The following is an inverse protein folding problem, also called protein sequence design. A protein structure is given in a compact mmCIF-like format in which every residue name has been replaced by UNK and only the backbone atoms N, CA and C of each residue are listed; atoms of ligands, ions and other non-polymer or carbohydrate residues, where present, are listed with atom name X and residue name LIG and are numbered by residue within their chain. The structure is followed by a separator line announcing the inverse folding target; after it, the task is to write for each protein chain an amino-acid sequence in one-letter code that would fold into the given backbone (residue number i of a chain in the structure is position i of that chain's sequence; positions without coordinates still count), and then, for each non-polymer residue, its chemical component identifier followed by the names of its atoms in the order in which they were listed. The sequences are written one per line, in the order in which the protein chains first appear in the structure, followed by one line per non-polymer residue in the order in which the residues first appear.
data_IF_180617303306
#
_entry.id   IF_180617303306
#
_cell.length_a   1.000
_cell.length_b   1.000
_cell.length_c   1.000
_cell.angle_alpha   90.00
_cell.angle_beta   90.00
_cell.angle_gamma   90.00
#
_symmetry.space_group_name_H-M   'P 1'
#
loop_
_entity.id
_entity.type
_entity.pdbx_description
1 polymer ?
#
# COMPACT_ATOMS: atom_id res chain seq x y z
N UNK A 1 10.44 37.09 -23.14
CA UNK A 1 10.01 35.40 -23.52
C UNK A 1 10.75 34.99 -22.20
N UNK A 2 11.31 34.73 -21.69
CA UNK A 2 11.90 33.52 -20.57
C UNK A 2 11.24 33.16 -19.45
N UNK A 3 9.73 34.15 -19.12
CA UNK A 3 8.77 33.49 -18.17
C UNK A 3 7.65 32.51 -18.99
N UNK A 4 7.34 32.80 -20.29
CA UNK A 4 6.71 32.00 -21.46
C UNK A 4 7.33 30.63 -21.39
N UNK A 5 8.55 30.24 -21.33
CA UNK A 5 9.09 29.08 -21.50
C UNK A 5 9.29 28.31 -20.48
N UNK A 6 9.42 29.02 -19.37
CA UNK A 6 9.17 28.14 -18.11
C UNK A 6 7.83 27.97 -17.47
N UNK A 7 6.65 28.37 -17.83
CA UNK A 7 5.67 28.00 -17.31
C UNK A 7 5.11 26.89 -18.30
N UNK A 8 5.64 26.73 -19.95
CA UNK A 8 5.73 25.54 -20.59
C UNK A 8 5.77 24.39 -20.15
N UNK A 9 7.41 24.66 -19.37
CA UNK A 9 8.29 23.42 -19.06
C UNK A 9 7.32 22.50 -17.91
N UNK A 10 7.09 23.74 -17.13
CA UNK A 10 6.47 23.30 -16.08
C UNK A 10 5.13 22.51 -16.22
N UNK A 11 4.30 23.38 -17.30
CA UNK A 11 3.15 22.82 -17.59
C UNK A 11 3.37 21.41 -17.79
N UNK A 12 4.09 20.98 -19.23
CA UNK A 12 4.29 19.55 -19.43
C UNK A 12 4.71 18.65 -18.62
N UNK A 13 5.93 18.98 -18.15
CA UNK A 13 6.38 18.14 -16.90
C UNK A 13 5.17 17.88 -16.10
N UNK A 14 4.22 18.54 -15.61
CA UNK A 14 2.78 17.98 -14.36
C UNK A 14 2.47 17.17 -15.34
N UNK A 15 1.64 17.43 -16.61
CA UNK A 15 1.28 16.62 -17.24
C UNK A 15 1.48 15.52 -17.41
N UNK A 16 2.88 15.13 -17.68
CA UNK A 16 3.65 13.60 -17.84
C UNK A 16 3.72 13.34 -16.35
N UNK A 17 3.67 13.84 -15.66
CA UNK A 17 3.30 13.20 -14.13
C UNK A 17 2.14 12.48 -13.71
N UNK A 18 1.13 13.63 -14.33
CA UNK A 18 -0.47 12.67 -14.15
C UNK A 18 -0.73 11.39 -14.97
N UNK A 19 -0.19 11.79 -16.44
CA UNK A 19 -0.23 10.55 -17.03
C UNK A 19 0.91 9.21 -16.74
N UNK A 20 1.75 9.09 -15.62
CA UNK A 20 2.44 8.24 -15.18
C UNK A 20 1.78 7.97 -14.17
N UNK A 21 0.84 8.62 -12.82
CA UNK A 21 0.70 7.89 -12.09
C UNK A 21 -0.78 6.96 -12.55
N UNK A 22 -1.84 7.83 -13.50
CA UNK A 22 -3.02 7.72 -14.38
C UNK A 22 -2.31 6.07 -14.32
N UNK A 23 -0.88 5.63 -15.38
CA UNK A 23 -0.76 4.33 -16.02
C UNK A 23 -0.52 3.38 -14.76
N UNK A 24 0.28 4.17 -13.74
CA UNK A 24 0.28 2.83 -12.61
C UNK A 24 -0.65 2.67 -11.99
N UNK A 25 -1.50 3.31 -11.61
CA UNK A 25 -3.08 3.07 -10.96
C UNK A 25 -3.89 2.26 -12.18
N UNK A 26 -3.92 1.85 -13.01
CA UNK A 26 -4.32 0.90 -13.86
C UNK A 26 -3.80 -0.03 -14.06
N UNK A 27 -2.66 -0.36 -13.52
CA UNK A 27 -1.73 -1.75 -13.73
C UNK A 27 -1.73 -2.32 -12.72
N UNK A 28 -1.87 -1.63 -11.35
CA UNK A 28 -2.62 -1.72 -9.85
C UNK A 28 -4.23 -2.59 -9.79
N UNK A 29 -4.92 -1.44 -10.64
CA UNK A 29 -6.32 -1.86 -10.88
C UNK A 29 -6.69 -3.17 -11.75
N UNK A 30 -5.88 -3.68 -12.74
CA UNK A 30 -6.10 -4.91 -13.60
C UNK A 30 -5.77 -5.64 -12.89
N UNK A 31 -4.32 -5.31 -12.41
CA UNK A 31 -3.77 -6.58 -11.09
C UNK A 31 -4.66 -7.17 -10.12
N UNK A 32 -5.12 -6.34 -9.52
CA UNK A 32 -6.02 -6.32 -8.18
C UNK A 32 -7.32 -6.96 -8.32
N UNK A 33 -8.17 -6.66 -9.94
CA UNK A 33 -8.77 -7.48 -10.62
C UNK A 33 -8.87 -9.21 -11.19
N UNK A 34 -7.88 -9.28 -11.70
CA UNK A 34 -7.22 -10.39 -11.83
C UNK A 34 -7.31 -11.04 -10.66
N UNK A 35 -6.24 -10.81 -9.33
CA UNK A 35 -6.27 -11.29 -8.40
C UNK A 35 -7.46 -11.79 -7.68
N UNK A 36 -8.66 -11.12 -7.59
CA UNK A 36 -9.92 -11.37 -6.85
C UNK A 36 -10.73 -12.37 -7.50
N UNK A 37 -10.35 -12.37 -8.53
CA UNK A 37 -10.67 -13.72 -9.32
C UNK A 37 -10.10 -14.92 -9.38
N UNK A 38 -9.02 -14.73 -9.16
CA UNK A 38 -8.32 -16.06 -8.84
C UNK A 38 -8.02 -16.62 -7.28
N UNK A 39 -8.40 -15.90 -6.65
CA UNK A 39 -8.59 -15.79 -5.18
C UNK A 39 -9.95 -16.64 -4.71
N UNK A 40 -10.94 -16.13 -5.51
CA UNK A 40 -12.10 -16.80 -5.57
C UNK A 40 -12.49 -18.18 -6.32
N UNK A 41 -11.87 -18.54 -7.55
CA UNK A 41 -11.47 -19.73 -8.08
C UNK A 41 -11.37 -20.67 -7.13
N UNK A 42 -9.76 -20.30 -6.37
CA UNK A 42 -9.15 -21.24 -5.29
C UNK A 42 -9.74 -21.14 -3.97
N UNK A 43 -10.78 -20.43 -3.82
CA UNK A 43 -12.02 -20.51 -2.26
C UNK A 43 -13.00 -21.25 -2.87
N UNK A 44 -13.37 -21.71 -3.95
CA UNK A 44 -14.51 -21.83 -4.61
C UNK A 44 -16.22 -20.86 -4.29
N UNK A 45 -15.11 -19.48 -4.15
CA UNK A 45 -16.31 -18.28 -4.30
C UNK A 45 -17.33 -18.50 -5.70
N UNK A 46 -18.19 -17.53 -5.60
CA UNK A 46 -18.99 -17.46 -6.32
C UNK A 46 -18.34 -16.50 -7.43
N UNK A 47 -17.72 -16.54 -8.98
CA UNK A 47 -16.99 -15.83 -9.49
C UNK A 47 -18.04 -15.20 -10.70
N UNK A 48 -19.08 -14.83 -10.25
CA UNK A 48 -20.28 -13.82 -11.04
C UNK A 48 -20.48 -13.16 -9.73
N UNK A 49 -20.66 -12.99 -8.46
CA UNK A 49 -20.35 -12.52 -7.41
C UNK A 49 -19.01 -11.20 -7.69
N UNK A 50 -18.00 -12.16 -7.64
CA UNK A 50 -16.89 -11.31 -7.67
C UNK A 50 -16.85 -10.27 -9.17
N UNK A 51 -17.19 -10.54 -10.33
CA UNK A 51 -17.33 -9.71 -11.38
C UNK A 51 -18.26 -8.49 -10.82
N UNK A 52 -19.56 -9.11 -10.08
CA UNK A 52 -20.43 -7.86 -9.46
C UNK A 52 -19.89 -6.77 -9.08
N UNK A 53 -18.67 -7.36 -7.73
CA UNK A 53 -18.19 -6.05 -7.15
C UNK A 53 -16.93 -5.34 -8.30
N UNK A 54 -16.80 -5.63 -9.48
CA UNK A 54 -15.42 -5.15 -10.38
C UNK A 54 -15.96 -3.65 -10.68
N UNK A 55 -15.13 -2.40 -10.45
CA UNK A 55 -15.08 -1.49 -9.96
C UNK A 55 -15.76 -0.62 -8.68
N UNK A 56 -16.24 -1.03 -8.14
CA UNK A 56 -16.87 -0.92 -6.46
C UNK A 56 -16.22 -0.98 -5.46
N UNK A 57 -14.91 -1.82 -5.54
CA UNK A 57 -13.97 -1.89 -4.29
C UNK A 57 -12.66 -0.56 -4.41
N UNK A 58 -12.46 -0.16 -3.37
CA UNK A 58 -11.66 1.13 -2.96
C UNK A 58 -10.47 0.73 -2.42
N UNK A 59 -9.24 1.47 -3.11
CA UNK A 59 -8.21 1.08 -2.19
C UNK A 59 -7.25 2.47 -1.90
N UNK A 60 -6.12 2.57 -1.52
CA UNK A 60 -5.61 3.58 -1.58
C UNK A 60 -3.97 3.44 -2.08
N UNK A 61 -3.51 4.09 -2.77
CA UNK A 61 -2.07 3.41 -2.61
C UNK A 61 -0.75 4.72 -2.87
N UNK A 62 -0.33 3.58 -2.01
CA UNK A 62 1.13 4.99 -1.81
C UNK A 62 2.22 3.96 -2.90
N UNK A 63 3.26 4.79 -3.26
CA UNK A 63 4.63 4.05 -4.15
C UNK A 63 5.62 4.46 -2.83
N UNK A 64 6.47 3.76 -3.01
CA UNK A 64 7.66 3.92 -2.31
C UNK A 64 8.65 2.49 -2.27
N UNK A 65 10.12 3.17 -2.51
CA UNK A 65 10.75 2.40 -2.82
C UNK A 65 11.49 1.39 -1.30
N UNK A 66 11.04 0.46 -0.87
CA UNK A 66 11.46 -0.68 -0.04
C UNK A 66 12.69 -1.16 0.49
N UNK A 67 13.38 -1.39 -0.64
CA UNK A 67 14.54 -1.96 -1.21
C UNK A 67 16.10 -0.71 -1.39
N UNK A 68 16.00 0.13 -1.73
CA UNK A 68 16.40 1.13 -2.47
C UNK A 68 17.24 0.86 -3.61
N UNK A 69 16.24 -0.09 -4.14
CA UNK A 69 16.90 -0.11 -5.80
C UNK A 69 16.41 0.75 -6.71
N UNK A 70 15.55 2.00 -6.53
CA UNK A 70 15.49 2.92 -6.70
C UNK A 70 14.11 2.55 -7.83
N UNK A 71 13.26 1.54 -7.84
CA UNK A 71 12.20 0.74 -8.45
C UNK A 71 11.16 1.26 -7.36
N UNK A 72 9.48 1.58 -7.65
CA UNK A 72 8.94 1.31 -6.71
C UNK A 72 8.15 0.01 -6.47
N UNK A 73 7.87 0.00 -5.40
CA UNK A 73 7.17 -1.06 -4.65
C UNK A 73 5.89 0.28 -4.29
N UNK A 74 4.70 -1.03 -4.48
CA UNK A 74 3.34 -0.54 -4.30
C UNK A 74 2.60 -0.56 -2.51
N UNK A 75 2.30 0.08 -1.76
CA UNK A 75 1.87 0.19 -0.52
C UNK A 75 -0.04 -0.15 -1.12
N UNK A 76 -0.52 -0.82 -1.35
CA UNK A 76 -2.60 -0.48 -1.37
C UNK A 76 -2.80 -0.97 -0.04
N UNK A 77 -3.70 -0.28 0.33
CA UNK A 77 -4.30 -0.63 1.49
C UNK A 77 -6.21 -0.52 1.21
N UNK A 78 -6.81 -1.55 1.31
CA UNK A 78 -8.36 -1.58 1.12
C UNK A 78 -9.33 -1.16 2.31
N UNK A 79 -9.53 -0.07 1.60
CA UNK A 79 -10.38 0.97 2.78
C UNK A 79 -11.83 1.12 2.79
N UNK A 80 -12.70 0.03 2.29
CA UNK A 80 -13.89 0.20 2.34
C UNK A 80 -14.83 -1.26 2.82
N UNK A 81 -14.18 -1.91 3.13
CA UNK A 81 -13.99 -3.34 4.27
C UNK A 81 -13.55 -3.80 5.62
N UNK A 82 -13.08 -2.71 6.28
CA UNK A 82 -12.73 -2.82 7.31
C UNK A 82 -13.52 -3.40 8.69
N UNK A 83 -13.14 -4.58 9.25
CA UNK A 83 -13.81 -4.80 10.37
C UNK A 83 -13.64 -4.41 11.26
N UNK A 84 -14.34 -4.44 12.59
CA UNK A 84 -13.26 -4.16 14.02
C UNK A 84 -11.69 -4.38 14.49
N UNK A 85 -10.99 -5.02 13.56
CA UNK A 85 -10.12 -5.95 13.92
C UNK A 85 -8.97 -4.67 12.74
N UNK A 86 -9.39 -3.64 11.57
CA UNK A 86 -8.58 -3.30 10.79
C UNK A 86 -8.91 -3.78 9.25
N UNK A 87 -8.63 -2.78 8.93
CA UNK A 87 -8.78 -3.05 6.74
C UNK A 87 -7.48 -4.10 6.65
N UNK A 88 -7.58 -4.58 4.99
CA UNK A 88 -6.52 -5.24 4.29
C UNK A 88 -5.36 -4.37 3.94
N UNK A 89 -4.62 -5.00 3.87
CA UNK A 89 -3.37 -4.47 2.56
C UNK A 89 -2.48 -5.79 1.85
N UNK A 90 -1.91 -4.61 1.02
CA UNK A 90 -0.86 -5.64 0.47
C UNK A 90 0.40 -4.77 0.14
N UNK A 91 1.42 -5.39 -0.18
CA UNK A 91 3.11 -4.52 -0.24
C UNK A 91 3.08 -5.46 -1.76
N UNK A 92 2.96 -4.75 -2.91
CA UNK A 92 3.55 -5.14 -4.01
C UNK A 92 5.20 -4.85 -4.76
N UNK A 93 6.10 -5.68 -5.34
CA UNK A 93 7.19 -4.87 -5.74
C UNK A 93 6.71 -4.39 -7.24
N UNK A 94 7.81 -3.92 -7.51
CA UNK A 94 7.99 -3.48 -8.91
C UNK A 94 7.39 -4.12 -9.94
N UNK A 95 7.47 -5.71 -9.87
CA UNK A 95 6.76 -6.02 -11.09
C UNK A 95 5.41 -7.06 -10.22
N UNK A 96 5.10 -6.55 -9.60
CA UNK A 96 3.79 -6.45 -9.18
C UNK A 96 3.60 -8.03 -7.93
N UNK A 97 4.53 -8.76 -7.81
CA UNK A 97 4.58 -9.87 -7.29
C UNK A 97 4.17 -9.26 -5.40
N UNK A 98 3.25 -9.84 -5.18
CA UNK A 98 2.89 -9.98 -3.95
C UNK A 98 4.34 -10.32 -2.84
N UNK A 99 4.28 -9.06 -2.06
CA UNK A 99 5.60 -9.28 -1.07
C UNK A 99 5.57 -8.99 0.54
N UNK A 100 3.33 -8.32 0.37
CA UNK A 100 2.83 -8.62 1.89
C UNK A 100 1.65 -8.38 1.53
N UNK A 101 0.96 -9.57 2.47
CA UNK A 101 -0.43 -9.98 1.84
C UNK A 101 -1.08 -9.63 3.81
N UNK A 102 -1.32 -8.68 4.41
CA UNK A 102 -1.41 -8.14 5.99
C UNK A 102 -3.22 -8.29 5.78
N UNK A 103 -4.08 -8.80 7.16
CA UNK A 103 -5.46 -8.59 7.56
C UNK A 103 -5.16 -7.73 8.60
N UNK A 104 -6.25 -7.13 9.35
CA UNK A 104 -6.13 -6.70 10.44
C UNK A 104 -5.23 -5.14 10.53
N UNK A 105 -5.00 -4.24 9.24
CA UNK A 105 -4.25 -3.45 9.27
C UNK A 105 -4.88 -2.19 9.76
N UNK A 106 -4.41 -1.28 10.82
CA UNK A 106 -4.87 -0.23 11.18
C UNK A 106 -3.96 0.94 10.38
N UNK A 107 -4.36 2.38 10.84
CA UNK A 107 -3.45 3.92 10.47
C UNK A 107 -2.87 4.21 11.96
N UNK A 108 -1.66 4.41 12.05
CA UNK A 108 -0.79 4.85 10.87
C UNK A 108 0.03 3.89 10.21
N UNK A 109 0.66 4.13 8.86
CA UNK A 109 1.55 2.90 8.29
C UNK A 109 2.98 3.98 8.12
N UNK A 110 3.81 3.21 8.61
CA UNK A 110 4.94 4.19 8.65
C UNK A 110 6.22 2.86 8.07
N UNK A 111 6.63 4.02 7.29
CA UNK A 111 8.24 3.40 6.28
C UNK A 111 9.39 3.88 7.43
N UNK A 112 10.12 2.80 8.06
CA UNK A 112 11.35 3.20 8.93
C UNK A 112 12.50 3.29 8.63
N UNK A 113 13.30 4.16 8.07
CA UNK A 113 14.31 4.05 7.88
C UNK A 113 15.21 3.27 8.22
N UNK A 114 15.35 2.91 8.98
CA UNK A 114 16.23 1.41 9.52
C UNK A 114 15.84 0.11 8.49
N UNK A 115 16.61 -0.53 7.59
CA UNK A 115 16.87 -1.50 7.17
C UNK A 115 17.47 -3.02 7.64
N UNK A 116 16.61 -3.60 7.59
CA UNK A 116 16.92 -5.27 8.08
C UNK A 116 16.77 -6.11 6.57
N UNK A 117 17.81 -6.90 6.61
CA UNK A 117 17.74 -8.01 5.29
C UNK A 117 17.81 -7.32 3.95
N UNK A 118 18.08 -5.58 3.76
CA UNK A 118 17.99 -4.78 2.85
C UNK A 118 16.82 -4.15 2.31
N UNK A 119 15.72 -4.90 3.13
CA UNK A 119 14.47 -4.12 3.21
C UNK A 119 14.19 -2.75 4.23
N UNK A 120 13.26 -1.87 4.64
CA UNK A 120 13.08 -0.58 5.52
C UNK A 120 11.91 -2.12 6.21
N UNK A 121 12.08 -1.60 7.60
CA UNK A 121 11.18 -2.24 8.21
C UNK A 121 9.96 -0.97 8.57
N UNK A 122 8.85 -1.95 8.48
CA UNK A 122 7.81 -1.63 8.89
C UNK A 122 6.77 -1.39 9.51
N UNK A 123 6.63 -0.55 10.36
CA UNK A 123 5.70 -0.16 11.61
C UNK A 123 4.19 0.09 11.15
N UNK A 124 3.60 -1.13 11.36
CA UNK A 124 2.06 -1.31 11.04
C UNK A 124 0.99 -1.27 11.97
N UNK A 125 0.33 -0.47 12.60
CA UNK A 125 -0.63 -0.77 13.45
C UNK A 125 -1.81 -1.36 13.12
N UNK A 126 -2.15 -2.26 14.24
CA UNK A 126 -2.73 -3.69 14.80
C UNK A 126 -3.15 -4.45 16.48
N UNK A 127 -4.02 -3.26 16.49
CA UNK A 127 -4.19 -2.86 17.90
C UNK A 127 -2.76 -3.37 18.73
N UNK A 128 -2.25 -1.97 18.29
CA UNK A 128 -0.74 -1.79 19.14
C UNK A 128 -0.29 -1.85 17.65
N UNK A 129 1.21 -0.73 17.08
CA UNK A 129 1.91 -0.80 16.48
C UNK A 129 2.83 -1.97 16.37
N UNK A 130 2.95 -2.86 15.35
CA UNK A 130 3.80 -3.83 15.16
C UNK A 130 5.08 -3.54 13.80
N UNK A 131 6.40 -4.28 14.09
CA UNK A 131 7.82 -4.01 13.63
C UNK A 131 7.49 -4.99 12.72
N UNK A 132 7.34 -4.70 11.39
CA UNK A 132 7.20 -6.11 10.52
C UNK A 132 8.57 -5.90 9.74
N UNK A 133 9.00 -6.92 9.88
CA UNK A 133 9.92 -7.35 8.94
C UNK A 133 10.14 -7.88 7.76
N UNK A 134 11.06 -7.99 6.21
CA UNK A 134 11.32 -8.47 5.42
C UNK A 134 11.73 -9.87 5.56
N UNK A 135 11.08 -11.02 5.89
CA UNK A 135 12.03 -12.41 5.03
C UNK A 135 12.52 -12.67 3.86
N UNK A 136 13.89 -13.07 4.02
CA UNK A 136 13.87 -12.92 2.80
C UNK A 136 13.87 -14.68 2.56
N UNK A 137 14.02 -15.80 3.18
CA UNK A 137 13.50 -17.07 2.63
C UNK A 137 12.25 -16.96 1.80
N UNK A 138 11.46 -16.22 2.81
CA UNK A 138 9.64 -16.19 2.24
C UNK A 138 9.51 -15.70 0.97
N UNK A 139 10.45 -14.51 1.21
CA UNK A 139 10.24 -13.37 -0.17
C UNK A 139 9.01 -12.46 0.51
N UNK A 140 9.10 -12.14 1.39
CA UNK A 140 7.60 -11.12 2.15
C UNK A 140 7.87 -10.83 3.13
N UNK A 141 7.12 -9.52 3.72
CA UNK A 141 6.77 -9.09 4.80
C UNK A 141 5.67 -10.02 5.67
N UNK A 142 5.78 -10.23 6.45
CA UNK A 142 4.89 -10.55 7.78
C UNK A 142 4.52 -12.40 7.42
N UNK A 143 5.54 -12.96 7.25
CA UNK A 143 5.16 -14.43 6.78
C UNK A 143 4.74 -14.76 7.66
N UNK A 144 4.36 -14.77 8.61
CA UNK A 144 3.35 -15.55 9.89
C UNK A 144 2.18 -14.85 10.37
N UNK A 145 2.25 -13.68 9.47
CA UNK A 145 1.02 -13.16 9.54
C UNK A 145 1.16 -11.47 10.51
N UNK A 146 0.48 -10.40 10.67
CA UNK A 146 0.79 -8.97 10.98
C UNK A 146 0.30 -9.46 12.62
N UNK A 147 -0.32 -10.27 12.94
CA UNK A 147 -0.51 -10.19 14.33
C UNK A 147 0.49 -11.21 15.34
N UNK A 148 1.42 -12.03 14.31
CA UNK A 148 2.85 -12.66 15.21
C UNK A 148 3.76 -11.65 15.01
N UNK A 149 3.60 -10.71 14.39
CA UNK A 149 4.71 -9.54 14.22
C UNK A 149 5.03 -8.96 15.86
N UNK A 150 6.06 -8.10 15.62
CA UNK A 150 6.99 -7.69 17.05
C UNK A 150 5.57 -6.43 17.53
N UNK A 151 4.96 -6.74 18.86
CA UNK A 151 4.44 -5.49 19.56
C UNK A 151 5.82 -4.57 19.48
N UNK A 152 5.26 -3.48 19.42
CA UNK A 152 5.92 -1.96 20.35
C UNK A 152 5.47 -1.82 21.38
N UNK A 153 6.13 -1.84 22.16
CA UNK A 153 5.69 -1.41 23.63
C UNK A 153 5.97 0.51 24.07
N UNK A 154 6.77 1.29 22.94
CA UNK A 154 7.01 2.61 22.95
C UNK A 154 5.90 2.57 21.88
N UNK A 155 5.44 4.51 22.45
CA UNK A 155 4.69 5.07 21.15
C UNK A 155 5.78 5.09 19.93
N UNK A 156 5.10 5.46 18.70
CA UNK A 156 5.77 5.83 17.31
C UNK A 156 6.34 7.18 17.98
N UNK A 157 7.92 7.50 17.87
CA UNK A 157 8.59 8.45 17.82
C UNK A 157 9.30 8.81 16.38
N UNK A 158 8.62 9.70 15.57
CA UNK A 158 9.61 9.91 14.56
C UNK A 158 10.76 10.39 14.43
N UNK A 159 11.23 9.08 13.96
CA UNK A 159 13.02 9.67 13.49
C UNK A 159 13.37 10.33 12.03
N UNK A 160 14.20 10.86 11.88
CA UNK A 160 14.57 11.81 10.62
C UNK A 160 14.73 10.47 9.63
N UNK A 161 14.17 10.45 8.48
CA UNK A 161 13.89 9.83 7.21
C UNK A 161 13.00 8.92 7.00
N UNK A 162 12.61 8.72 8.45
CA UNK A 162 10.79 7.85 8.58
C UNK A 162 10.02 9.06 7.53
N UNK A 163 9.19 7.56 6.71
CA UNK A 163 7.79 7.95 5.73
C UNK A 163 7.03 7.63 6.59
N UNK A 164 5.74 8.59 6.88
CA UNK A 164 4.59 8.09 7.40
C UNK A 164 3.77 8.06 5.97
N UNK A 165 3.18 6.43 5.24
CA UNK A 165 2.68 6.58 4.23
C UNK A 165 1.14 6.74 3.74
N UNK A 166 0.95 6.16 5.63
CA UNK A 166 -0.55 6.45 5.32
C UNK A 166 -0.32 6.68 7.04
N UNK A 167 -1.72 8.24 7.24
CA UNK A 167 -1.60 8.57 8.62
C UNK A 167 -3.38 8.63 8.62
N UNK A 168 -3.26 8.30 9.90
CA UNK A 168 -5.01 8.54 10.69
C UNK A 168 -5.60 9.63 10.12
N UNK A 169 -6.74 9.80 9.46
CA UNK A 169 -7.60 10.49 9.11
C UNK A 169 -8.03 11.28 10.39
N UNK A 170 -8.39 12.49 10.85
CA UNK A 170 -8.92 13.13 12.08
C UNK A 170 -10.20 12.99 11.95
N UNK A 171 -11.09 12.46 10.85
CA UNK A 171 -12.30 11.97 11.37
C UNK A 171 -12.52 10.55 11.68
N UNK A 172 -11.29 9.65 11.76
CA UNK A 172 -11.11 8.43 12.07
C UNK A 172 -11.89 7.31 11.07
N UNK A 173 -12.34 8.10 10.24
CA UNK A 173 -12.82 7.50 9.22
C UNK A 173 -12.11 7.14 7.82
N UNK A 174 -12.45 5.71 7.39
CA UNK A 174 -11.31 5.46 6.33
C UNK A 174 -11.59 5.94 4.94
N UNK A 175 -12.78 6.60 4.40
CA UNK A 175 -13.35 7.10 3.46
C UNK A 175 -13.36 8.08 2.93
N UNK A 176 -12.27 9.25 4.08
CA UNK A 176 -11.89 10.38 3.78
C UNK A 176 -10.49 10.33 3.11
N UNK A 177 -9.81 8.66 2.89
CA UNK A 177 -8.94 9.19 2.40
C UNK A 177 -9.21 8.84 0.34
N UNK A 178 -8.15 9.89 -0.12
CA UNK A 178 -7.86 9.71 -1.20
C UNK A 178 -7.45 8.19 -1.95
N UNK A 179 -8.76 7.40 -2.19
CA UNK A 179 -8.88 6.36 -2.96
C UNK A 179 -9.01 6.13 -4.50
N UNK A 180 -8.96 5.12 -5.19
CA UNK A 180 -9.33 4.48 -6.47
C UNK A 180 -10.05 3.68 -6.20
N UNK A 181 -11.25 3.43 -7.47
CA UNK A 181 -11.82 2.38 -7.53
C UNK A 181 -11.32 0.76 -8.65
N UNK A 182 -11.42 -0.32 -8.38
CA UNK A 182 -10.83 -1.29 -9.01
C UNK A 182 -12.24 -2.60 -9.19
#
# INVERSE_FOLDING_TARGET
MKAKLTLLLLLLFSFSFKAQEKQVVNKIISFLQKREIELAKKNGASLDYEKSLKGKRKFVLREIDLNNDNKKDYFVFFNEDCGNGGCSALVLDSKLNVRGNFTLVGLPIIVKKEQINGWNTLNIESKGMRKVIFNPVAKRYGALGIANEKLLTKPYEKVKGDQIILELPDSETYSSLKSFMY
#
